data_IF_047710692957
#
_entry.id   IF_047710692957
#
_cell.length_a   1.000
_cell.length_b   1.000
_cell.length_c   1.000
_cell.angle_alpha   90.00
_cell.angle_beta   90.00
_cell.angle_gamma   90.00
#
_symmetry.space_group_name_H-M   'P 1'
#
loop_
_entity.id
_entity.type
_entity.pdbx_description
1 polymer ?
#
# COMPACT_ATOMS: atom_id res chain seq x y z
N UNK A 1 88.21 49.87 -2.61
CA UNK A 1 87.58 51.02 -3.61
C UNK A 1 86.54 50.08 -3.89
N UNK A 2 85.14 49.75 -4.04
CA UNK A 2 84.10 50.60 -4.40
C UNK A 2 83.61 50.36 -6.00
N UNK A 3 82.12 49.69 -5.87
CA UNK A 3 81.32 49.44 -7.08
C UNK A 3 81.57 49.45 -8.12
N UNK A 4 81.19 48.87 -8.86
CA UNK A 4 79.70 48.62 -9.72
C UNK A 4 79.33 47.96 -10.84
N UNK A 5 77.79 47.35 -10.27
CA UNK A 5 76.99 47.11 -11.56
C UNK A 5 77.12 46.17 -13.12
N UNK A 6 76.32 45.74 -13.36
CA UNK A 6 74.82 45.05 -13.22
C UNK A 6 74.32 44.49 -14.86
N UNK A 7 73.40 43.43 -14.42
CA UNK A 7 72.35 43.03 -15.23
C UNK A 7 72.73 42.84 -17.24
N UNK A 8 72.26 41.25 -17.33
CA UNK A 8 71.07 41.59 -18.32
C UNK A 8 70.65 39.37 -18.65
N UNK A 9 69.83 38.84 -18.38
CA UNK A 9 68.83 37.80 -19.14
C UNK A 9 69.08 37.41 -20.22
N UNK A 10 69.14 35.98 -20.34
CA UNK A 10 67.79 35.02 -20.83
C UNK A 10 67.14 33.68 -20.41
N UNK A 11 66.07 33.44 -20.33
CA UNK A 11 65.76 32.20 -19.88
C UNK A 11 66.07 30.86 -20.91
N UNK A 12 66.29 30.03 -20.56
CA UNK A 12 65.47 28.79 -21.55
C UNK A 12 65.07 28.06 -20.50
N UNK A 13 63.72 27.88 -20.38
CA UNK A 13 62.95 26.80 -19.41
C UNK A 13 62.97 25.27 -20.80
N UNK A 14 63.40 24.21 -19.92
CA UNK A 14 63.23 23.30 -20.40
C UNK A 14 61.96 22.21 -20.20
N UNK A 15 60.72 21.84 -20.10
CA UNK A 15 59.64 21.31 -19.39
C UNK A 15 59.46 19.87 -19.24
N UNK A 16 60.06 19.54 -17.47
CA UNK A 16 60.14 18.41 -17.59
C UNK A 16 58.16 17.46 -17.72
N UNK A 17 58.20 16.69 -18.22
CA UNK A 17 56.70 15.91 -18.17
C UNK A 17 56.75 14.67 -17.10
N UNK A 18 56.35 14.90 -15.96
CA UNK A 18 56.44 14.19 -15.08
C UNK A 18 54.73 13.70 -15.05
N UNK A 19 54.51 12.36 -15.68
CA UNK A 19 53.71 11.77 -15.62
C UNK A 19 53.01 11.53 -14.06
N UNK A 20 51.52 11.82 -13.26
CA UNK A 20 51.76 11.61 -12.19
C UNK A 20 50.02 10.79 -11.79
N UNK A 21 49.90 9.52 -12.43
CA UNK A 21 48.99 8.73 -12.31
C UNK A 21 48.60 8.95 -10.55
N UNK A 22 47.54 9.79 -10.77
CA UNK A 22 46.31 9.80 -10.03
C UNK A 22 45.13 8.69 -9.83
N UNK A 23 46.32 7.80 -9.14
CA UNK A 23 44.76 6.88 -8.93
C UNK A 23 43.78 7.14 -8.11
N UNK A 24 42.58 7.98 -8.97
CA UNK A 24 41.27 7.88 -8.23
C UNK A 24 40.55 6.61 -7.59
N UNK A 25 40.98 6.82 -6.48
CA UNK A 25 40.34 6.12 -5.20
C UNK A 25 38.65 7.07 -5.19
N UNK A 26 37.50 6.46 -6.30
CA UNK A 26 36.46 6.56 -5.79
C UNK A 26 36.16 5.90 -4.50
N UNK A 27 35.65 6.95 -3.84
CA UNK A 27 34.96 6.27 -2.59
C UNK A 27 33.87 5.23 -2.86
N UNK A 28 34.11 3.81 -2.16
CA UNK A 28 33.03 2.76 -2.47
C UNK A 28 31.89 3.10 -1.73
N UNK A 29 30.84 3.80 -2.18
CA UNK A 29 29.68 4.41 -1.37
C UNK A 29 29.18 2.88 -0.66
N UNK A 30 29.38 3.69 0.37
CA UNK A 30 29.33 2.25 1.33
C UNK A 30 27.82 1.64 0.99
N UNK A 31 28.12 0.16 0.41
CA UNK A 31 26.87 -0.80 0.67
C UNK A 31 25.43 -0.33 1.61
N UNK A 32 24.75 0.78 1.24
CA UNK A 32 23.73 0.85 1.75
C UNK A 32 22.99 -0.04 2.74
N UNK A 33 22.89 0.24 3.86
CA UNK A 33 22.06 0.14 4.92
C UNK A 33 21.08 -1.31 4.62
N UNK A 34 21.58 -2.90 4.66
CA UNK A 34 20.43 -3.38 4.70
C UNK A 34 19.88 -3.55 5.70
N UNK A 35 18.75 -3.10 5.93
CA UNK A 35 17.52 -2.88 7.01
C UNK A 35 17.23 -1.56 7.56
N UNK A 36 17.65 -0.69 6.78
CA UNK A 36 17.07 1.06 6.31
C UNK A 36 15.42 0.89 6.30
N UNK A 37 14.39 0.99 7.50
CA UNK A 37 13.32 1.20 6.78
C UNK A 37 12.76 2.62 6.08
N UNK A 38 12.80 2.79 5.24
CA UNK A 38 12.66 3.85 4.49
C UNK A 38 11.91 3.17 2.91
N UNK A 39 11.69 4.57 1.64
CA UNK A 39 11.64 3.92 0.54
C UNK A 39 12.88 4.23 -0.30
N UNK A 40 13.28 2.19 -0.80
CA UNK A 40 14.33 2.21 -1.61
C UNK A 40 14.02 1.80 -3.07
N UNK A 41 12.84 2.21 -3.53
CA UNK A 41 12.66 2.42 -5.06
C UNK A 41 12.18 3.89 -5.44
N UNK A 42 12.33 4.42 -6.49
CA UNK A 42 11.90 5.45 -7.19
C UNK A 42 10.45 5.17 -7.72
N UNK A 43 9.52 6.14 -8.13
CA UNK A 43 8.87 6.36 -8.34
C UNK A 43 7.10 6.38 -6.95
N UNK A 44 7.43 6.20 -6.00
CA UNK A 44 6.65 6.59 -5.10
C UNK A 44 5.50 7.91 -5.38
N UNK A 45 4.28 8.25 -4.88
CA UNK A 45 4.09 9.33 -5.20
C UNK A 45 4.43 10.22 -3.51
N UNK A 46 4.69 11.13 -3.46
CA UNK A 46 4.17 12.25 -2.27
C UNK A 46 3.89 11.35 -1.22
N UNK A 47 2.88 11.27 -1.25
CA UNK A 47 1.51 10.50 -0.44
C UNK A 47 2.01 8.82 0.01
N UNK A 48 2.50 8.37 -0.60
CA UNK A 48 3.52 6.86 -0.35
C UNK A 48 4.63 7.26 0.22
N UNK A 49 5.67 7.97 0.18
CA UNK A 49 6.62 8.36 0.75
C UNK A 49 6.28 8.77 1.87
N UNK A 50 5.40 9.87 2.23
CA UNK A 50 4.87 9.75 3.61
C UNK A 50 4.57 9.08 4.64
N UNK A 51 3.78 7.99 4.04
CA UNK A 51 3.25 6.91 4.26
C UNK A 51 4.32 5.97 4.85
N UNK A 52 5.06 5.38 3.85
CA UNK A 52 5.97 5.13 4.28
C UNK A 52 7.02 5.45 5.32
N UNK A 53 7.07 6.47 5.59
CA UNK A 53 7.84 7.62 6.84
C UNK A 53 7.44 7.58 7.84
N UNK A 54 6.02 7.52 7.99
CA UNK A 54 4.99 7.36 9.43
C UNK A 54 5.15 5.55 9.65
N UNK A 55 5.25 4.73 8.60
CA UNK A 55 5.43 3.35 8.86
C UNK A 55 6.95 2.86 9.74
N UNK A 56 7.91 4.08 9.36
CA UNK A 56 9.57 3.74 9.56
C UNK A 56 9.28 4.26 10.81
N UNK A 57 8.88 5.30 11.08
CA UNK A 57 9.26 5.82 12.61
C UNK A 57 8.88 5.10 13.26
N UNK A 58 7.31 4.46 13.22
CA UNK A 58 7.11 3.61 14.68
C UNK A 58 8.12 2.51 14.65
N UNK A 59 8.53 1.61 13.33
CA UNK A 59 10.16 0.43 13.21
C UNK A 59 11.16 1.81 14.59
N UNK A 60 11.63 2.69 14.06
CA UNK A 60 12.78 3.49 14.70
C UNK A 60 12.17 3.50 16.27
N UNK A 61 10.96 3.90 16.97
CA UNK A 61 10.87 3.61 17.89
C UNK A 61 10.66 2.36 18.48
N UNK A 62 11.24 1.38 17.99
CA UNK A 62 10.72 -0.02 18.33
C UNK A 62 9.57 -0.28 18.34
N UNK A 63 8.52 0.18 18.59
CA UNK A 63 6.79 -0.06 18.50
C UNK A 63 7.05 -1.73 18.94
N UNK A 64 5.92 -2.90 19.55
CA UNK A 64 5.78 -3.65 19.29
C UNK A 64 4.20 -3.78 18.31
N UNK A 65 4.60 -4.74 17.91
CA UNK A 65 3.15 -5.61 17.31
C UNK A 65 2.08 -5.69 18.81
N UNK A 66 0.97 -5.60 17.91
CA UNK A 66 -0.24 -6.35 19.39
C UNK A 66 -1.09 -6.44 18.37
N UNK A 67 -1.81 -7.73 18.70
CA UNK A 67 -2.80 -8.26 18.08
C UNK A 67 -4.01 -7.42 18.50
N UNK A 68 -4.57 -6.72 17.39
CA UNK A 68 -5.91 -5.83 17.41
C UNK A 68 -5.62 -4.32 17.34
N UNK A 69 -4.38 -4.41 17.28
CA UNK A 69 -3.70 -2.76 17.58
C UNK A 69 -3.46 -1.96 16.18
N UNK A 70 -3.93 -0.63 16.77
CA UNK A 70 -4.50 0.62 15.57
C UNK A 70 -5.83 0.57 15.49
N UNK A 71 -6.97 0.29 15.84
CA UNK A 71 -7.85 -0.33 15.68
C UNK A 71 -9.06 0.71 16.32
N UNK A 72 -8.32 1.66 16.93
CA UNK A 72 -9.16 2.38 18.29
C UNK A 72 -10.11 3.50 17.32
N UNK A 73 -10.76 4.48 17.44
CA UNK A 73 -11.57 5.54 17.12
C UNK A 73 -10.47 6.48 16.40
N UNK A 74 -9.47 6.44 16.27
CA UNK A 74 -8.37 7.48 15.83
C UNK A 74 -7.36 6.70 15.44
N UNK A 75 -7.05 6.56 14.28
CA UNK A 75 -5.71 6.16 13.92
C UNK A 75 -4.49 6.35 14.48
N UNK A 76 -3.67 5.66 14.87
CA UNK A 76 -2.58 5.31 15.97
C UNK A 76 -2.70 3.95 17.02
N UNK A 77 -1.45 4.12 17.18
CA UNK A 77 -1.11 2.44 18.20
C UNK A 77 -2.31 2.66 19.46
N UNK A 78 -2.83 1.50 19.67
CA UNK A 78 -3.26 1.01 20.72
C UNK A 78 -2.90 -0.08 22.00
N UNK A 79 -3.90 -0.47 22.93
CA UNK A 79 -3.04 -2.12 23.39
C UNK A 79 -4.35 -3.10 22.55
N UNK A 80 -3.39 -4.26 22.46
CA UNK A 80 -3.92 -5.13 21.77
C UNK A 80 -4.79 -6.31 22.65
N UNK A 81 -4.74 -7.05 21.92
CA UNK A 81 -6.32 -8.45 22.55
C UNK A 81 -5.77 -9.90 22.73
N UNK A 82 -5.41 -10.70 23.58
CA UNK A 82 -5.26 -11.97 23.34
C UNK A 82 -5.39 -12.92 22.24
N UNK A 83 -4.93 -13.24 21.46
CA UNK A 83 -5.79 -14.30 20.01
C UNK A 83 -5.00 -15.34 20.58
N UNK A 84 -6.28 -15.89 20.73
CA UNK A 84 -7.01 -17.86 21.18
C UNK A 84 -6.09 -18.61 20.63
N UNK A 85 -5.63 -18.08 19.37
CA UNK A 85 -5.34 -19.29 18.45
C UNK A 85 -3.32 -19.40 18.02
N UNK A 86 -2.93 -18.36 19.05
CA UNK A 86 -1.28 -17.67 18.65
C UNK A 86 -0.92 -17.60 20.25
N UNK A 87 -0.34 -18.25 20.94
CA UNK A 87 0.29 -18.39 22.26
C UNK A 87 1.54 -16.93 22.51
N UNK A 88 2.13 -16.86 21.65
CA UNK A 88 3.02 -15.56 21.62
C UNK A 88 1.94 -13.76 21.71
N UNK A 89 0.71 -13.94 21.56
CA UNK A 89 0.02 -12.61 22.47
C UNK A 89 -0.33 -12.73 23.76
N UNK A 90 0.02 -13.68 24.21
CA UNK A 90 -0.46 -13.50 25.68
C UNK A 90 0.07 -12.16 26.46
N UNK A 91 1.14 -11.22 25.64
CA UNK A 91 1.58 -10.17 26.51
C UNK A 91 0.65 -9.08 25.37
N UNK A 92 -0.11 -9.29 24.27
CA UNK A 92 -0.66 -8.24 23.33
C UNK A 92 -1.24 -7.01 24.20
N UNK A 93 -2.33 -7.40 25.43
CA UNK A 93 -2.92 -6.93 25.83
C UNK A 93 -2.22 -5.58 26.86
N UNK A 94 -0.92 -5.99 26.81
CA UNK A 94 0.03 -5.10 27.70
C UNK A 94 1.20 -3.95 26.95
N UNK A 95 0.90 -4.63 25.62
CA UNK A 95 1.72 -3.36 23.96
C UNK A 95 1.01 -3.00 23.76
N UNK A 96 1.08 -1.58 23.81
CA UNK A 96 0.76 -0.37 23.32
C UNK A 96 1.48 -0.62 21.57
N UNK A 97 0.60 -0.70 20.81
CA UNK A 97 1.01 -0.94 19.40
C UNK A 97 0.35 -0.85 18.25
N UNK A 98 0.26 -1.56 17.36
CA UNK A 98 0.01 -2.05 16.12
C UNK A 98 0.10 -3.66 15.50
N UNK A 99 -1.34 -3.99 14.81
CA UNK A 99 -1.69 -5.24 14.35
C UNK A 99 -0.66 -4.83 12.70
N UNK A 100 -1.00 -5.59 11.53
CA UNK A 100 -0.47 -5.30 10.24
C UNK A 100 -1.71 -4.29 9.58
N UNK A 101 -3.05 -4.35 9.91
CA UNK A 101 -3.85 -3.75 9.46
C UNK A 101 -3.84 -1.56 9.73
N UNK A 102 -3.51 -1.92 10.95
CA UNK A 102 -3.32 -0.77 12.24
C UNK A 102 -2.28 0.21 11.94
N UNK A 103 -1.35 -0.87 11.45
CA UNK A 103 -0.01 0.03 11.00
C UNK A 103 -0.24 0.49 9.90
N UNK A 104 -0.96 -0.37 8.61
CA UNK A 104 -0.84 0.44 7.57
C UNK A 104 -1.87 1.46 7.31
N UNK A 105 -3.31 1.67 8.36
CA UNK A 105 -4.12 2.71 8.23
C UNK A 105 -3.47 3.78 9.59
N UNK A 106 -2.85 3.21 10.54
CA UNK A 106 -1.83 4.90 10.73
C UNK A 106 -0.78 5.78 10.05
N UNK A 107 0.20 4.69 9.08
CA UNK A 107 0.98 5.17 8.11
C UNK A 107 0.05 6.56 6.87
N UNK A 108 -1.24 5.46 6.47
CA UNK A 108 -1.70 6.25 5.74
C UNK A 108 -2.71 7.77 6.17
N UNK A 109 -3.14 7.31 7.19
CA UNK A 109 -3.49 8.58 7.98
C UNK A 109 -2.68 9.80 8.18
N UNK A 110 -1.39 9.70 8.67
CA UNK A 110 -0.13 10.71 8.74
C UNK A 110 0.22 11.00 7.43
N UNK A 111 0.11 10.21 6.02
CA UNK A 111 0.24 10.40 5.03
C UNK A 111 -0.79 12.02 4.14
N UNK A 112 -2.02 11.76 4.84
CA UNK A 112 -3.35 12.01 4.07
C UNK A 112 -4.01 12.98 4.94
N UNK A 113 -4.14 12.84 6.34
CA UNK A 113 -4.55 13.67 7.31
C UNK A 113 -5.96 13.35 7.58
N UNK A 114 -5.96 12.17 7.01
CA UNK A 114 -7.80 11.56 7.02
C UNK A 114 -7.66 10.11 7.40
N UNK A 115 -9.01 9.36 7.73
CA UNK A 115 -8.31 7.46 8.26
C UNK A 115 -9.58 6.91 6.76
N UNK A 116 -8.19 7.49 5.19
CA UNK A 116 -8.82 6.57 4.57
C UNK A 116 -8.51 4.79 3.48
N UNK A 117 -8.00 4.59 5.15
CA UNK A 117 -7.77 3.08 5.48
C UNK A 117 -8.59 2.02 6.75
N UNK A 118 -9.33 2.45 7.36
CA UNK A 118 -10.21 1.42 8.64
C UNK A 118 -10.40 0.47 7.77
N UNK A 119 -10.22 -0.17 8.93
CA UNK A 119 -10.66 -2.12 9.20
C UNK A 119 -9.61 -2.71 9.00
N UNK A 120 -9.69 -3.59 8.74
CA UNK A 120 -8.95 -5.23 8.70
C UNK A 120 -7.98 -5.21 7.67
N UNK A 121 -7.30 -6.24 7.01
CA UNK A 121 -6.54 -6.39 5.39
C UNK A 121 -7.24 -5.92 4.80
N UNK A 122 -8.01 -7.29 5.22
CA UNK A 122 -9.29 -7.66 3.65
C UNK A 122 -10.25 -6.30 3.18
N UNK A 123 -10.54 -5.60 4.38
CA UNK A 123 -11.25 -4.12 4.04
C UNK A 123 -9.70 -2.96 3.37
N UNK A 124 -8.80 -2.94 3.57
CA UNK A 124 -7.90 -2.31 3.20
C UNK A 124 -7.32 -2.45 2.02
N UNK A 125 -7.62 -4.06 1.25
CA UNK A 125 -7.43 -4.30 0.01
C UNK A 125 -8.43 -3.92 -0.73
N UNK A 126 -9.41 -4.36 -0.17
CA UNK A 126 -10.94 -4.07 -1.26
C UNK A 126 -11.55 -2.35 -1.23
N UNK A 127 -10.71 -1.50 -0.60
CA UNK A 127 -11.00 -0.33 -0.69
C UNK A 127 -11.69 0.02 -2.09
N UNK A 128 -12.52 1.42 -1.62
CA UNK A 128 -13.18 2.49 -2.96
C UNK A 128 -12.10 3.23 -3.15
N UNK A 129 -10.60 3.31 -2.73
CA UNK A 129 -9.24 3.97 -2.59
C UNK A 129 -7.70 3.48 -3.65
N UNK A 130 -8.85 2.59 -4.54
CA UNK A 130 -7.61 1.64 -5.34
C UNK A 130 -7.63 2.37 -6.68
N UNK A 131 -6.24 2.91 -6.72
CA UNK A 131 -5.68 3.37 -7.83
C UNK A 131 -5.47 2.27 -9.29
N UNK A 132 -4.70 1.09 -8.27
CA UNK A 132 -5.19 -0.65 -9.35
C UNK A 132 -4.71 -1.51 -8.17
N UNK A 133 -5.12 -2.63 -8.62
CA UNK A 133 -4.83 -4.12 -8.18
C UNK A 133 -3.75 -5.10 -8.85
N UNK A 134 -2.70 -5.33 -8.07
CA UNK A 134 -1.78 -6.10 -9.15
C UNK A 134 -1.67 -7.66 -8.81
N UNK A 135 -2.48 -8.57 -9.75
CA UNK A 135 -2.31 -10.16 -8.86
C UNK A 135 -1.07 -10.68 -8.76
N UNK A 136 -1.37 -12.03 -7.87
CA UNK A 136 0.22 -12.80 -7.78
C UNK A 136 0.87 -12.88 -8.81
N UNK A 137 0.12 -13.15 -9.90
CA UNK A 137 1.44 -13.58 -11.22
C UNK A 137 1.80 -12.39 -11.58
N UNK A 138 2.23 -11.07 -11.35
CA UNK A 138 2.73 -10.06 -11.63
C UNK A 138 3.97 -9.59 -10.37
N UNK A 139 3.59 -10.38 -9.99
CA UNK A 139 4.89 -10.34 -8.91
C UNK A 139 4.74 -8.70 -8.31
N UNK A 140 6.34 -8.56 -7.95
CA UNK A 140 6.53 -6.70 -7.77
C UNK A 140 6.91 -6.08 -8.73
N UNK A 141 7.31 -6.85 -10.09
CA UNK A 141 6.95 -5.75 -11.49
C UNK A 141 6.36 -4.55 -11.65
N UNK A 142 5.28 -4.69 -11.08
CA UNK A 142 4.56 -3.31 -11.14
C UNK A 142 4.47 -2.82 -10.17
N UNK A 143 4.91 -3.21 -9.14
CA UNK A 143 4.87 -2.09 -7.47
C UNK A 143 5.71 -0.83 -7.41
N UNK A 144 5.06 -0.08 -6.82
CA UNK A 144 5.88 1.26 -6.31
C UNK A 144 6.20 0.75 -4.87
N UNK A 145 7.01 1.77 -4.04
CA UNK A 145 7.03 2.14 -2.47
C UNK A 145 5.47 2.88 -2.06
N UNK A 146 5.15 2.44 -0.98
CA UNK A 146 3.60 2.82 -1.03
C UNK A 146 3.02 1.44 -0.95
N UNK A 147 3.00 0.74 -2.05
CA UNK A 147 2.01 -0.04 -2.33
C UNK A 147 1.65 -1.40 -1.01
N UNK A 148 0.07 -1.55 -1.02
CA UNK A 148 0.15 -2.66 -0.06
C UNK A 148 -0.19 -4.11 -0.48
N UNK A 149 0.99 -4.34 0.08
CA UNK A 149 1.03 -6.16 -0.21
C UNK A 149 0.22 -6.58 0.86
N UNK A 150 -0.32 -7.94 0.42
CA UNK A 150 -1.27 -9.16 0.93
C UNK A 150 -1.31 -10.35 0.79
N UNK A 151 -1.71 -10.91 1.55
CA UNK A 151 -1.88 -12.43 2.13
C UNK A 151 -3.15 -12.87 2.52
N UNK A 152 -3.14 -14.07 1.85
CA UNK A 152 -4.56 -14.62 2.26
C UNK A 152 -5.58 -15.37 1.01
N UNK A 153 -6.41 -15.55 1.13
CA UNK A 153 -7.63 -16.03 0.18
C UNK A 153 -8.83 -14.84 -0.30
N UNK A 154 -8.86 -14.75 -1.12
CA UNK A 154 -9.85 -13.91 -1.55
C UNK A 154 -11.16 -13.54 -0.78
N UNK A 155 -11.29 -14.35 0.03
CA UNK A 155 -12.30 -14.45 1.19
C UNK A 155 -12.03 -13.82 2.64
N UNK A 156 -10.69 -13.96 2.57
CA UNK A 156 -9.97 -14.03 3.67
C UNK A 156 -8.33 -13.79 3.45
N UNK A 157 -7.92 -12.48 3.34
CA UNK A 157 -6.99 -11.67 3.32
C UNK A 157 -6.52 -11.50 4.86
N UNK A 158 -5.53 -12.08 5.71
CA UNK A 158 -4.99 -12.01 7.14
C UNK A 158 -3.81 -11.59 7.22
N UNK A 159 -3.19 -10.74 6.51
CA UNK A 159 -1.93 -10.07 6.92
C UNK A 159 -1.57 -9.22 5.52
N UNK A 160 -1.41 -8.03 5.74
CA UNK A 160 -0.89 -6.99 4.91
C UNK A 160 0.13 -6.18 5.51
N UNK A 161 1.28 -5.67 4.12
CA UNK A 161 2.21 -4.40 4.56
C UNK A 161 2.78 -3.34 3.62
N UNK A 162 3.58 -2.71 3.74
CA UNK A 162 3.48 -1.60 3.36
C UNK A 162 4.95 -1.79 2.50
N UNK A 163 5.25 -1.88 1.09
CA UNK A 163 5.75 -2.38 0.15
C UNK A 163 6.87 -1.05 0.32
N UNK A 164 8.40 -0.99 0.19
CA UNK A 164 9.37 -0.18 0.05
C UNK A 164 9.71 0.32 -0.49
N UNK A 165 10.08 -0.68 -1.90
CA UNK A 165 10.61 -1.15 -3.22
C UNK A 165 11.94 -1.91 -3.02
N UNK A 166 12.72 -2.62 -3.57
CA UNK A 166 13.54 -3.14 -3.83
C UNK A 166 13.02 -4.48 -3.29
N UNK A 167 12.17 -5.26 -3.11
CA UNK A 167 12.10 -6.62 -2.81
C UNK A 167 11.87 -6.54 -1.09
N UNK A 168 11.99 -5.06 -0.47
CA UNK A 168 11.99 -4.80 0.82
C UNK A 168 10.07 -4.81 1.03
N UNK A 169 9.48 -4.80 2.69
CA UNK A 169 8.69 -4.55 2.97
C UNK A 169 8.51 -3.65 4.98
N UNK A 170 7.83 -2.81 4.60
CA UNK A 170 7.87 -2.91 6.51
C UNK A 170 6.26 -3.07 6.71
N UNK A 171 6.44 -4.48 8.26
CA UNK A 171 4.99 -5.18 8.66
C UNK A 171 4.81 -4.69 9.83
N UNK A 172 4.01 -4.97 10.49
CA UNK A 172 3.55 -5.72 12.10
C UNK A 172 3.03 -6.80 11.34
N UNK A 173 4.54 -8.09 11.61
CA UNK A 173 4.40 -9.28 11.38
C UNK A 173 3.76 -10.26 12.20
N UNK A 174 3.90 -9.98 13.27
CA UNK A 174 3.28 -11.29 14.89
C UNK A 174 3.56 -10.81 15.66
N UNK A 175 2.99 -11.81 16.41
CA UNK A 175 2.50 -11.18 18.26
C UNK A 175 3.91 -11.70 18.87
N UNK A 176 4.73 -11.05 20.13
CA UNK A 176 5.66 -11.43 20.26
C UNK A 176 7.16 -10.54 19.25
N UNK A 177 6.72 -9.95 18.55
CA UNK A 177 7.88 -9.36 17.97
C UNK A 177 7.67 -7.56 18.04
N UNK A 178 8.57 -6.57 17.87
CA UNK A 178 8.54 -5.73 16.92
C UNK A 178 8.20 -5.35 15.84
N UNK A 179 7.83 -3.98 15.30
CA UNK A 179 7.49 -3.75 13.68
C UNK A 179 9.08 -3.69 13.54
N UNK A 180 9.06 -4.29 11.75
CA UNK A 180 10.37 -4.42 11.54
C UNK A 180 10.31 -4.59 9.85
N UNK A 181 11.31 -3.97 9.16
CA UNK A 181 11.74 -4.11 7.87
C UNK A 181 11.70 -6.36 7.31
N UNK A 182 11.36 -6.39 6.20
CA UNK A 182 11.62 -7.69 6.07
C UNK A 182 11.54 -8.11 4.55
N UNK A 183 12.13 -9.21 3.63
CA UNK A 183 12.14 -9.64 2.23
C UNK A 183 10.81 -9.50 2.07
N UNK A 184 9.70 -9.74 1.14
CA UNK A 184 8.51 -9.75 0.47
C UNK A 184 8.64 -11.23 0.22
N UNK A 185 7.40 -11.78 0.84
CA UNK A 185 7.28 -13.07 0.69
C UNK A 185 6.24 -13.75 -0.14
N UNK A 186 6.88 -13.78 -1.83
CA UNK A 186 6.28 -13.83 -3.12
C UNK A 186 5.62 -15.66 -2.66
N UNK A 187 5.84 -16.31 -2.02
CA UNK A 187 5.26 -17.86 -1.16
C UNK A 187 4.02 -17.87 -1.17
N UNK A 188 3.66 -19.49 -1.22
CA UNK A 188 2.11 -19.96 -1.19
C UNK A 188 1.59 -19.21 0.04
N UNK A 189 0.23 -18.19 -0.68
CA UNK A 189 -0.55 -17.66 -0.10
C UNK A 189 -0.31 -15.63 -0.32
N UNK A 190 0.81 -14.99 -1.02
CA UNK A 190 0.58 -13.79 -1.94
C UNK A 190 -0.61 -14.27 -2.26
N UNK A 191 -1.46 -12.91 -2.60
CA UNK A 191 -2.49 -12.56 -3.21
C UNK A 191 -2.41 -11.58 -3.78
N UNK A 192 -1.53 -10.66 -3.78
CA UNK A 192 -1.37 -9.58 -4.72
C UNK A 192 -1.09 -8.46 -3.96
N UNK A 193 -1.27 -7.23 -4.67
CA UNK A 193 -0.85 -5.95 -4.10
C UNK A 193 -2.10 -5.07 -4.78
N UNK A 194 -2.57 -3.81 -3.83
CA UNK A 194 -3.13 -2.63 -4.02
C UNK A 194 -2.55 -1.78 -3.93
N UNK A 195 -2.71 -0.15 -5.15
CA UNK A 195 -2.17 0.91 -4.88
C UNK A 195 -3.28 1.52 -4.55
N UNK A 196 -3.26 3.06 -3.18
CA UNK A 196 -3.49 3.97 -2.74
C UNK A 196 -3.32 4.31 -3.64
N UNK A 197 -5.38 5.16 -3.90
CA UNK A 197 -5.46 6.66 -4.41
C UNK A 197 -5.23 7.35 -3.54
N UNK A 198 -4.78 8.42 -2.85
CA UNK A 198 -4.61 9.95 -1.96
C UNK A 198 -5.81 11.08 -2.34
N UNK A 199 -6.05 10.83 -3.81
CA UNK A 199 -6.54 11.93 -4.22
C UNK A 199 -7.79 12.32 -3.35
N UNK A 200 -8.49 13.57 -3.59
CA UNK A 200 -9.77 13.26 -3.43
C UNK A 200 -10.60 12.23 -4.22
N UNK A 201 -11.70 11.78 -3.52
CA UNK A 201 -12.57 10.84 -3.78
C UNK A 201 -13.98 11.81 -4.73
N UNK A 202 -13.39 11.40 -5.64
CA UNK A 202 -14.64 11.68 -6.75
C UNK A 202 -15.47 10.35 -7.40
N UNK A 203 -16.65 10.75 -7.17
CA UNK A 203 -17.84 9.82 -7.20
C UNK A 203 -18.91 9.61 -6.12
N UNK A 204 -19.93 8.43 -6.69
CA UNK A 204 -20.70 7.55 -5.87
C UNK A 204 -20.41 7.18 -4.72
N UNK A 205 -20.24 7.15 -3.57
CA UNK A 205 -19.80 6.05 -2.49
C UNK A 205 -21.11 5.22 -1.90
N UNK A 206 -21.25 4.40 -2.11
CA UNK A 206 -22.20 3.13 -1.77
C UNK A 206 -21.93 2.02 -0.80
N UNK A 207 -22.36 1.34 0.37
CA UNK A 207 -21.94 0.19 0.96
C UNK A 207 -22.62 -0.94 0.17
N UNK A 208 -22.31 -2.23 0.41
CA UNK A 208 -22.53 -3.52 0.42
C UNK A 208 -23.21 -4.28 0.83
N UNK A 209 -23.95 -5.19 0.60
CA UNK A 209 -24.58 -6.24 1.49
C UNK A 209 -24.27 -7.27 1.16
N UNK A 210 -24.24 -8.15 1.99
CA UNK A 210 -24.13 -9.73 1.68
C UNK A 210 -22.28 -9.96 1.91
N UNK A 211 -21.59 -11.33 1.77
CA UNK A 211 -20.28 -12.40 1.74
C UNK A 211 -20.32 -12.80 0.40
N UNK A 212 -18.85 -12.94 -0.27
CA UNK A 212 -18.36 -13.47 -1.15
C UNK A 212 -19.12 -13.24 -2.87
N UNK A 213 -20.05 -12.22 -2.40
CA UNK A 213 -20.38 -11.45 -3.42
C UNK A 213 -19.73 -11.16 -5.12
N UNK A 214 -19.73 -11.62 -6.13
CA UNK A 214 -18.79 -11.06 -6.81
C UNK A 214 -18.99 -10.23 -7.99
N UNK A 215 -18.33 -9.60 -8.24
CA UNK A 215 -18.17 -8.75 -9.39
C UNK A 215 -17.75 -9.10 -10.47
N UNK A 216 -18.69 -8.82 -12.02
CA UNK A 216 -19.01 -9.35 -12.95
C UNK A 216 -17.98 -8.35 -14.28
N UNK A 217 -17.07 -9.04 -15.20
CA UNK A 217 -16.98 -8.83 -16.29
C UNK A 217 -17.43 -7.55 -17.01
N UNK A 218 -19.20 -7.59 -17.43
CA UNK A 218 -20.21 -7.54 -18.01
C UNK A 218 -21.38 -7.47 -17.29
N UNK A 219 -22.28 -6.80 -17.44
CA UNK A 219 -23.94 -6.68 -16.49
C UNK A 219 -24.87 -7.69 -16.70
N UNK A 220 -24.21 -9.33 -16.40
CA UNK A 220 -24.63 -10.09 -16.46
C UNK A 220 -24.10 -11.26 -16.10
N UNK A 221 -25.54 -11.86 -15.18
CA UNK A 221 -25.36 -13.12 -14.21
C UNK A 221 -23.96 -14.17 -14.22
N UNK A 222 -23.89 -14.34 -15.85
CA UNK A 222 -23.50 -15.40 -16.59
C UNK A 222 -21.74 -15.02 -17.41
N UNK A 223 -21.72 -13.42 -16.90
CA UNK A 223 -20.45 -12.87 -17.36
C UNK A 223 -19.23 -13.58 -16.59
N UNK A 224 -17.90 -13.29 -16.97
CA UNK A 224 -16.76 -13.63 -15.87
C UNK A 224 -16.39 -12.81 -14.67
N UNK A 225 -16.41 -13.54 -14.14
CA UNK A 225 -16.39 -13.29 -12.36
C UNK A 225 -14.67 -12.51 -12.47
N UNK A 226 -14.91 -11.34 -11.58
CA UNK A 226 -13.73 -10.29 -11.54
C UNK A 226 -13.38 -10.35 -10.39
N UNK A 227 -14.06 -9.88 -9.07
CA UNK A 227 -13.47 -10.08 -7.52
C UNK A 227 -14.52 -10.64 -6.82
N UNK A 228 -14.26 -11.10 -5.98
CA UNK A 228 -15.14 -11.68 -4.58
C UNK A 228 -15.31 -10.68 -3.50
N UNK A 229 -15.90 -9.77 -3.49
CA UNK A 229 -16.12 -9.28 -2.36
C UNK A 229 -16.13 -9.95 -0.58
N UNK A 230 -15.41 -9.85 0.41
CA UNK A 230 -15.37 -10.88 1.43
C UNK A 230 -16.57 -10.74 2.40
N UNK A 231 -16.98 -9.20 2.08
CA UNK A 231 -18.15 -8.77 3.05
C UNK A 231 -19.01 -7.65 2.55
N UNK A 232 -19.93 -6.87 3.75
CA UNK A 232 -20.40 -5.97 3.23
C UNK A 232 -19.02 -4.60 3.05
N UNK A 233 -18.80 -3.99 1.88
CA UNK A 233 -17.39 -3.44 1.39
C UNK A 233 -17.90 -1.91 0.91
N UNK A 234 -17.20 -1.06 0.99
CA UNK A 234 -17.52 0.58 0.33
C UNK A 234 -17.24 0.44 -0.93
N UNK A 235 -17.91 0.74 -1.66
CA UNK A 235 -17.78 0.62 -3.42
C UNK A 235 -17.97 1.98 -4.15
N UNK A 236 -17.04 3.00 -4.71
CA UNK A 236 -17.69 3.65 -5.63
C UNK A 236 -18.28 3.12 -6.36
N UNK A 237 -19.18 3.89 -6.93
CA UNK A 237 -20.10 3.87 -8.47
C UNK A 237 -19.83 5.05 -9.39
N UNK A 238 -19.21 4.19 -10.71
CA UNK A 238 -19.41 5.83 -11.43
C UNK A 238 -20.52 6.24 -12.34
N UNK A 239 -21.26 4.86 -13.30
CA UNK A 239 -22.32 4.41 -13.72
C UNK A 239 -23.05 3.67 -13.52
N UNK A 240 -24.30 3.78 -13.77
CA UNK A 240 -25.49 2.40 -13.95
C UNK A 240 -25.92 2.56 -15.13
N UNK A 241 -26.50 1.33 -15.48
CA UNK A 241 -27.58 0.83 -16.20
C UNK A 241 -28.78 -0.24 -16.46
N UNK A 242 -29.90 -0.56 -17.00
CA UNK A 242 -30.17 -1.40 -16.97
C UNK A 242 -29.94 -2.46 -18.07
N UNK A 243 -29.71 -3.98 -17.61
CA UNK A 243 -29.18 -4.65 -18.24
C UNK A 243 -29.74 -6.38 -17.75
N UNK A 244 -29.44 -7.15 -17.52
CA UNK A 244 -30.12 -8.57 -17.15
C UNK A 244 -31.02 -8.27 -15.62
N UNK A 245 -31.78 -8.63 -15.76
CA UNK A 245 -33.09 -8.93 -14.65
C UNK A 245 -31.90 -9.72 -14.03
N UNK A 246 -32.09 -9.42 -12.38
CA UNK A 246 -31.23 -9.94 -11.48
C UNK A 246 -32.69 -10.63 -10.09
N UNK A 247 -32.78 -12.00 -10.07
CA UNK A 247 -33.32 -11.91 -8.87
C UNK A 247 -32.28 -12.64 -7.69
N UNK A 248 -32.48 -12.33 -6.50
CA UNK A 248 -32.06 -12.70 -5.50
C UNK A 248 -32.30 -12.63 -4.11
N UNK A 249 -32.59 -13.09 -2.97
CA UNK A 249 -33.01 -13.00 -1.59
C UNK A 249 -34.55 -11.98 -1.41
N UNK A 250 -35.09 -12.64 -2.36
CA UNK A 250 -36.28 -11.89 -2.59
C UNK A 250 -36.85 -10.41 -3.22
N UNK A 251 -35.47 -10.12 -4.01
CA UNK A 251 -35.26 -8.43 -4.47
C UNK A 251 -34.70 -9.23 -5.75
N UNK A 252 -35.58 -8.34 -6.70
CA UNK A 252 -35.70 -8.35 -8.32
C UNK A 252 -35.57 -6.94 -8.67
N UNK A 253 -34.67 -6.84 -10.01
CA UNK A 253 -34.34 -5.44 -10.21
C UNK A 253 -33.27 -5.94 -11.74
N UNK A 254 -33.20 -5.39 -12.89
CA UNK A 254 -32.60 -5.06 -13.76
C UNK A 254 -31.01 -3.99 -13.96
N UNK A 255 -31.30 -3.31 -12.17
CA UNK A 255 -30.18 -2.76 -12.65
C UNK A 255 -28.80 -2.93 -11.89
N UNK A 256 -27.39 -2.16 -13.03
CA UNK A 256 -26.60 -2.59 -12.76
C UNK A 256 -25.25 -1.54 -12.78
N UNK A 257 -24.96 -1.91 -11.67
CA UNK A 257 -23.54 -0.38 -11.45
C UNK A 257 -22.43 -0.66 -11.73
N UNK A 258 -21.53 -0.06 -12.38
CA UNK A 258 -20.20 0.21 -12.92
C UNK A 258 -19.20 0.33 -11.67
N UNK A 259 -18.16 -0.22 -10.89
CA UNK A 259 -17.58 0.19 -10.22
C UNK A 259 -15.59 0.30 -10.41
N UNK A 260 -15.56 1.71 -10.83
CA UNK A 260 -13.76 2.09 -11.58
C UNK A 260 -12.85 1.15 -10.65
N UNK A 261 -12.90 1.58 -9.04
CA UNK A 261 -11.64 0.67 -8.36
C UNK A 261 -11.64 -0.85 -9.26
N UNK A 262 -12.63 -1.27 -9.27
CA UNK A 262 -12.50 -3.04 -9.68
C UNK A 262 -12.64 -3.27 -11.14
N UNK A 263 -12.72 -2.05 -12.36
CA UNK A 263 -13.22 -2.52 -13.81
C UNK A 263 -13.74 -3.19 -13.88
N UNK A 264 -14.99 -3.28 -13.10
CA UNK A 264 -16.78 -4.38 -12.94
C UNK A 264 -18.03 -3.99 -12.63
N UNK A 265 -18.73 -4.97 -13.08
CA UNK A 265 -19.76 -4.44 -13.21
C UNK A 265 -20.48 -5.45 -11.90
N UNK A 266 -21.54 -4.95 -10.68
CA UNK A 266 -22.44 -5.50 -9.83
C UNK A 266 -23.62 -5.39 -10.10
N UNK A 267 -24.33 -6.06 -10.20
CA UNK A 267 -26.18 -5.91 -9.90
C UNK A 267 -26.56 -5.27 -8.36
N UNK A 268 -27.25 -3.92 -8.47
CA UNK A 268 -27.54 -3.25 -7.24
C UNK A 268 -28.45 -3.85 -6.34
N UNK A 269 -28.77 -5.04 -6.41
CA UNK A 269 -29.84 -5.73 -5.54
C UNK A 269 -28.55 -5.86 -4.19
N UNK A 270 -27.14 -5.97 -4.07
CA UNK A 270 -26.19 -6.15 -3.65
C UNK A 270 -25.25 -4.60 -2.99
N UNK A 271 -26.10 -3.45 -3.24
CA UNK A 271 -25.44 -2.20 -3.27
C UNK A 271 -26.81 -1.64 -2.07
N UNK A 272 -26.19 -0.69 -1.32
CA UNK A 272 -26.83 -0.22 -0.60
C UNK A 272 -27.57 0.76 -1.14
N UNK A 273 -29.42 0.47 -0.51
CA UNK A 273 -30.08 1.99 -1.41
C UNK A 273 -31.11 1.44 -2.36
N UNK A 274 -32.16 2.11 -3.03
CA UNK A 274 -33.11 1.83 -4.01
C UNK A 274 -32.46 1.63 -5.54
N UNK A 275 -33.15 0.12 -5.64
CA UNK A 275 -32.21 -0.45 -7.29
C UNK A 275 -31.81 0.55 -7.98
N UNK A 276 -32.47 1.42 -8.76
CA UNK A 276 -31.52 2.47 -9.28
C UNK A 276 -31.17 3.70 -8.05
N UNK A 277 -29.86 4.02 -8.23
CA UNK A 277 -28.80 4.48 -7.37
C UNK A 277 -29.35 6.24 -7.77
N UNK A 278 -29.39 7.02 -5.80
CA UNK A 278 -29.85 8.33 -6.40
C UNK A 278 -28.20 9.16 -7.22
N UNK A 279 -28.55 9.55 -7.78
CA UNK A 279 -27.69 11.04 -8.41
C UNK A 279 -26.62 10.48 -9.01
N UNK A 280 -26.46 9.00 -9.23
CA UNK A 280 -25.18 7.65 -10.25
C UNK A 280 -25.99 8.25 -11.65
N UNK A 281 -25.28 8.89 -12.19
CA UNK A 281 -25.63 9.03 -13.64
C UNK A 281 -26.02 7.61 -14.50
N UNK A 282 -26.47 7.88 -15.58
CA UNK A 282 -26.59 6.45 -16.63
C UNK A 282 -24.87 5.93 -17.40
N UNK A 283 -24.60 5.00 -17.40
CA UNK A 283 -23.68 4.58 -17.95
C UNK A 283 -23.82 4.98 -20.06
N UNK A 284 -22.61 5.33 -20.55
CA UNK A 284 -22.78 5.87 -21.90
C UNK A 284 -23.59 4.49 -22.91
#
# INVERSE_FOLDING_TARGET
>A
MLHRTGHSRTLLVGTLLALLAVLLCTPATPATAEGACRVLAPGASAAAERAVGAACEQVGKGVWYTWGGGHGPQPGATYGQVDPTDPASEHDPERLGFDCSGLVRHAYAQATGSDPLDGVASAQYYTHRAAGRFTAAQGLAPLLPGDLLVWGTSRHLHHIALYLGAGKMVEAKQSGTKLMVSDVRLTAGYHGAVRVDTGPVSGHVFRTWGSGVWTKSEPASAAARVYALPGPTTVRVECQKHAEQVTSDGHTNDAWSYLPDYKAWMTNIYVQGPAWLESVPTCP
#
